data_IF_824180550098
#
_entry.id   IF_824180550098
#
_cell.length_a   1.000
_cell.length_b   1.000
_cell.length_c   1.000
_cell.angle_alpha   90.00
_cell.angle_beta   90.00
_cell.angle_gamma   90.00
#
_symmetry.space_group_name_H-M   'P 1'
#
loop_
_entity.id
_entity.type
_entity.pdbx_description
1 polymer ?
#
# COMPACT_ATOMS: atom_id res chain seq x y z
N UNK A 1 2.71 2.27 5.08
CA UNK A 1 1.81 3.41 3.55
C UNK A 1 0.83 3.96 4.03
N UNK A 2 0.16 5.13 3.34
CA UNK A 2 -0.23 6.29 3.70
C UNK A 2 -1.76 5.76 3.74
N UNK A 3 -2.92 6.11 4.09
CA UNK A 3 -4.40 5.94 4.80
C UNK A 3 -4.91 5.81 2.99
N UNK A 4 -4.31 6.76 2.22
CA UNK A 4 -4.87 7.18 0.92
C UNK A 4 -4.73 5.89 -0.11
N UNK A 5 -3.42 5.68 0.07
CA UNK A 5 -3.71 3.87 -0.92
C UNK A 5 -3.62 2.97 -0.15
N UNK A 6 -4.00 2.77 1.12
CA UNK A 6 -5.29 1.73 1.75
C UNK A 6 -6.18 1.54 0.72
N UNK A 7 -6.85 2.91 1.04
CA UNK A 7 -8.07 3.20 0.70
C UNK A 7 -7.95 2.52 -0.89
N UNK A 8 -7.02 3.30 -1.64
CA UNK A 8 -7.28 2.56 -3.01
C UNK A 8 -7.06 1.26 -3.33
N UNK A 9 -6.22 0.51 -2.31
CA UNK A 9 -5.80 -0.90 -2.90
C UNK A 9 -7.43 -1.51 -2.60
N UNK A 10 -7.94 -0.98 -1.25
CA UNK A 10 -9.13 -2.24 -1.10
C UNK A 10 -10.27 -1.90 -2.37
N UNK A 11 -10.20 -0.48 -2.61
CA UNK A 11 -11.16 0.24 -3.47
C UNK A 11 -10.45 -1.04 -5.05
N UNK A 12 -9.53 -1.22 -5.43
CA UNK A 12 -9.25 -1.86 -6.49
C UNK A 12 -9.59 -3.43 -6.31
N UNK A 13 -9.51 -3.38 -5.01
CA UNK A 13 -9.45 -5.06 -4.75
C UNK A 13 -11.38 -5.52 -5.49
N UNK A 14 -12.20 -4.44 -4.42
CA UNK A 14 -13.55 -4.57 -4.58
C UNK A 14 -14.11 -3.98 -5.69
N UNK A 15 -13.21 -3.48 -6.77
CA UNK A 15 -14.15 -2.70 -7.41
C UNK A 15 -15.36 -2.10 -7.20
N UNK A 16 -14.98 -1.17 -6.01
CA UNK A 16 -16.62 -0.59 -5.82
C UNK A 16 -16.08 0.14 -4.58
N UNK A 17 -16.42 1.28 -4.43
CA UNK A 17 -15.63 2.50 -3.35
C UNK A 17 -17.10 2.13 -2.49
N UNK A 18 -18.18 1.87 -2.41
CA UNK A 18 -19.43 1.35 -1.24
C UNK A 18 -18.68 0.20 -0.80
N UNK A 19 -18.26 -1.24 -1.19
CA UNK A 19 -17.78 -2.19 -0.43
C UNK A 19 -16.82 -1.95 0.14
N UNK A 20 -15.49 -1.04 -0.41
CA UNK A 20 -14.26 -0.80 0.24
C UNK A 20 -14.90 0.06 1.46
N UNK A 21 -15.71 1.17 1.67
CA UNK A 21 -15.79 2.24 2.53
C UNK A 21 -16.43 0.94 3.67
N UNK A 22 -17.09 -0.06 3.32
CA UNK A 22 -17.80 -0.91 4.52
C UNK A 22 -16.72 -1.75 4.89
N UNK A 23 -15.70 -2.38 4.33
CA UNK A 23 -14.61 -3.07 4.53
C UNK A 23 -14.05 -2.25 5.65
N UNK A 24 -13.78 -0.91 5.59
CA UNK A 24 -12.28 -0.30 6.05
C UNK A 24 -13.32 0.66 7.18
N UNK A 25 -14.55 0.43 7.10
CA UNK A 25 -15.34 0.64 8.37
C UNK A 25 -15.67 2.60 8.29
N UNK A 26 -15.33 2.97 6.82
CA UNK A 26 -15.63 4.25 6.61
C UNK A 26 -16.67 4.94 5.90
N UNK A 27 -16.89 6.59 5.66
CA UNK A 27 -18.38 6.31 4.80
C UNK A 27 -17.44 6.46 3.40
N UNK A 28 -18.91 6.27 2.54
CA UNK A 28 -18.47 6.25 1.34
C UNK A 28 -17.77 7.67 0.94
N UNK A 29 -18.25 8.73 1.48
CA UNK A 29 -17.88 9.84 0.87
C UNK A 29 -16.10 10.08 1.51
N UNK A 30 -16.03 9.58 2.59
CA UNK A 30 -14.21 9.44 3.02
C UNK A 30 -13.80 8.71 1.92
N UNK A 31 -14.19 7.35 1.33
CA UNK A 31 -13.23 6.62 1.01
C UNK A 31 -12.93 7.48 -0.71
N UNK A 32 -14.40 8.05 -0.96
CA UNK A 32 -13.94 9.23 -2.06
C UNK A 32 -13.17 9.77 -2.23
N UNK A 33 -13.34 10.58 -1.35
CA UNK A 33 -12.61 11.95 -0.82
C UNK A 33 -11.21 11.50 -1.12
N UNK A 34 -10.74 10.31 -0.12
CA UNK A 34 -9.22 9.79 -0.70
C UNK A 34 -8.48 9.21 -1.72
N UNK A 35 -9.33 9.04 -2.36
CA UNK A 35 -9.23 8.86 -4.35
C UNK A 35 -8.99 9.97 -4.71
N UNK A 36 -9.91 10.78 -4.72
CA UNK A 36 -10.01 12.12 -5.52
C UNK A 36 -8.56 12.75 -4.63
N UNK A 37 -8.13 12.81 -3.36
CA UNK A 37 -7.00 13.62 -3.17
C UNK A 37 -5.49 13.17 -3.49
N UNK A 38 -5.79 11.77 -3.75
CA UNK A 38 -4.57 10.80 -4.67
C UNK A 38 -4.37 11.47 -5.84
N UNK A 39 -5.36 11.33 -6.83
CA UNK A 39 -5.83 11.74 -8.29
C UNK A 39 -4.91 13.03 -8.49
N UNK A 40 -5.52 13.69 -7.13
CA UNK A 40 -5.39 15.20 -7.17
C UNK A 40 -3.54 15.27 -7.20
N UNK A 41 -3.10 14.39 -6.39
CA UNK A 41 -1.65 14.56 -6.11
C UNK A 41 -1.08 14.44 -6.98
N UNK A 42 -0.99 13.26 -7.82
CA UNK A 42 -0.26 12.73 -8.68
C UNK A 42 -1.09 13.14 -10.17
N UNK A 43 -2.27 14.20 -10.39
CA UNK A 43 -2.20 14.27 -11.28
C UNK A 43 -2.72 13.46 -12.45
N UNK A 44 -3.17 12.63 -11.98
CA UNK A 44 -4.05 11.62 -12.72
C UNK A 44 -5.50 11.17 -12.49
N UNK A 45 -6.22 10.47 -13.29
CA UNK A 45 -7.44 10.01 -12.81
C UNK A 45 -7.12 8.16 -12.25
N UNK A 46 -7.20 7.66 -11.64
CA UNK A 46 -7.46 6.11 -11.03
C UNK A 46 -8.51 5.33 -11.47
N UNK A 47 -9.57 5.97 -11.39
CA UNK A 47 -10.55 4.82 -12.02
C UNK A 47 -11.68 5.64 -12.81
N UNK A 48 -12.12 4.89 -13.93
CA UNK A 48 -13.21 4.80 -14.72
C UNK A 48 -14.80 4.47 -13.91
N UNK A 49 -15.72 5.44 -14.11
CA UNK A 49 -16.74 5.40 -13.69
C UNK A 49 -17.71 4.86 -14.96
N UNK A 50 -18.04 5.42 -16.10
CA UNK A 50 -18.19 4.31 -17.14
C UNK A 50 -17.15 4.35 -18.12
N UNK A 51 -18.42 3.35 -18.90
CA UNK A 51 -19.87 2.76 -19.00
C UNK A 51 -19.61 2.21 -17.25
N UNK A 52 -18.43 1.75 -17.22
CA UNK A 52 -18.40 0.61 -15.79
C UNK A 52 -16.97 1.31 -14.97
N UNK A 53 -17.55 0.59 -13.67
CA UNK A 53 -16.63 1.36 -12.78
C UNK A 53 -14.75 0.07 -13.42
N UNK A 54 -14.08 0.89 -13.38
CA UNK A 54 -12.45 -0.04 -13.72
C UNK A 54 -11.40 0.61 -13.64
N UNK A 55 -10.32 0.34 -12.96
CA UNK A 55 -9.17 1.02 -13.39
C UNK A 55 -8.78 1.68 -14.08
N UNK A 56 -8.18 2.72 -14.70
CA UNK A 56 -7.56 3.56 -15.80
C UNK A 56 -5.83 3.04 -15.89
N UNK A 57 -5.36 3.29 -17.02
CA UNK A 57 -4.03 2.98 -17.11
C UNK A 57 -3.29 3.08 -16.12
N UNK A 58 -3.36 4.69 -15.31
CA UNK A 58 -2.82 5.24 -14.03
C UNK A 58 -3.03 4.22 -12.63
N UNK A 59 -4.47 3.97 -12.74
CA UNK A 59 -4.57 3.12 -11.73
C UNK A 59 -3.78 1.56 -11.81
N UNK A 60 -3.81 1.19 -12.74
CA UNK A 60 -3.12 -0.15 -12.83
C UNK A 60 -1.34 -0.30 -12.35
N UNK A 61 -0.75 0.97 -12.89
CA UNK A 61 0.60 1.24 -12.74
C UNK A 61 0.57 1.78 -11.13
N UNK A 62 -0.18 2.81 -10.73
CA UNK A 62 -0.40 2.75 -9.13
C UNK A 62 -0.65 1.36 -8.74
N UNK A 63 -1.25 0.55 -8.62
CA UNK A 63 -2.14 -0.91 -7.94
C UNK A 63 -0.45 -1.65 -7.99
N UNK A 64 -0.05 -1.82 -9.65
CA UNK A 64 1.41 -2.83 -9.29
C UNK A 64 2.23 -2.31 -8.14
N UNK A 65 2.01 -0.78 -8.20
CA UNK A 65 3.44 -0.35 -7.50
C UNK A 65 3.16 -0.74 -5.86
N UNK A 66 1.89 -0.45 -5.66
CA UNK A 66 1.81 -0.54 -4.51
C UNK A 66 1.68 -1.79 -3.84
N UNK A 67 1.56 -2.65 -4.87
CA UNK A 67 1.18 -3.82 -4.45
C UNK A 67 2.51 -4.65 -3.76
N UNK A 68 3.61 -4.05 -4.49
CA UNK A 68 5.48 -4.64 -4.39
C UNK A 68 5.52 -3.56 -2.98
N UNK A 69 5.38 -2.71 -3.05
CA UNK A 69 5.33 -1.58 -2.24
C UNK A 69 5.30 -2.44 -0.75
N UNK A 70 3.38 -2.97 -0.52
CA UNK A 70 3.31 -3.79 -0.06
C UNK A 70 4.15 -5.14 0.97
N UNK A 71 4.37 -5.75 -0.34
CA UNK A 71 5.37 -7.06 -0.20
C UNK A 71 6.92 -6.70 0.67
N UNK A 72 7.28 -5.50 0.39
CA UNK A 72 8.74 -4.88 0.63
C UNK A 72 8.75 -4.36 2.27
N UNK A 73 7.63 -3.68 2.78
CA UNK A 73 6.99 -3.37 4.04
C UNK A 73 6.61 -4.68 4.70
N UNK A 74 5.97 -5.64 4.35
CA UNK A 74 5.69 -6.68 5.12
C UNK A 74 7.48 -7.66 5.08
N UNK A 75 7.97 -7.91 4.24
CA UNK A 75 9.33 -8.25 4.59
C UNK A 75 9.89 -7.53 5.42
N UNK A 76 10.12 -6.44 5.23
CA UNK A 76 10.82 -5.52 6.25
C UNK A 76 10.34 -6.00 7.82
N UNK A 77 8.83 -5.81 7.98
CA UNK A 77 8.78 -5.52 9.24
C UNK A 77 9.23 -7.41 9.90
N UNK A 78 8.98 -8.42 9.06
CA UNK A 78 9.54 -10.00 9.50
C UNK A 78 10.81 -10.03 9.55
N UNK A 79 11.84 -8.99 9.06
CA UNK A 79 12.75 -9.76 9.18
C UNK A 79 13.15 -8.36 10.38
N UNK A 80 12.84 -7.43 11.16
CA UNK A 80 13.17 -6.55 11.94
C UNK A 80 12.26 -7.35 12.89
N UNK A 81 10.99 -8.21 13.46
CA UNK A 81 10.97 -8.99 14.27
C UNK A 81 11.71 -10.30 14.42
N UNK A 82 12.55 -11.02 13.93
CA UNK A 82 13.28 -11.77 13.46
C UNK A 82 14.79 -11.70 14.80
N UNK A 83 14.69 -10.31 14.40
CA UNK A 83 16.63 -9.71 15.27
C UNK A 83 15.61 -9.65 16.32
N UNK A 84 14.40 -8.88 16.58
CA UNK A 84 13.92 -8.52 17.93
C UNK A 84 13.47 -10.22 18.66
N UNK A 85 13.29 -10.91 17.89
CA UNK A 85 12.76 -12.31 18.78
C UNK A 85 14.08 -13.06 18.86
N UNK A 86 15.59 -12.26 18.30
CA UNK A 86 16.82 -13.75 18.87
C UNK A 86 16.71 -14.48 17.99
N UNK A 87 15.38 -14.81 16.59
CA UNK A 87 15.70 -15.65 16.05
C UNK A 87 16.81 -15.65 14.68
N UNK A 88 16.98 -14.55 14.06
CA UNK A 88 17.71 -14.18 12.86
C UNK A 88 19.21 -13.82 13.58
N UNK A 89 18.92 -12.76 14.43
CA UNK A 89 20.11 -12.26 15.13
C UNK A 89 21.32 -12.85 15.25
N UNK A 90 20.91 -14.28 15.93
CA UNK A 90 21.97 -15.07 16.32
C UNK A 90 23.40 -15.59 15.28
N UNK A 91 22.97 -15.06 13.93
CA UNK A 91 24.28 -15.23 13.08
C UNK A 91 24.40 -13.75 12.71
N UNK A 92 25.14 -13.52 13.12
CA UNK A 92 25.45 -12.72 12.76
C UNK A 92 25.64 -11.72 12.49
N UNK A 93 26.10 -11.77 12.13
CA UNK A 93 25.30 -10.83 12.03
C UNK A 93 25.51 -9.65 12.17
N UNK A 94 25.91 -10.11 11.80
CA UNK A 94 25.95 -9.16 11.61
C UNK A 94 25.94 -8.23 11.42
N UNK A 95 26.16 -8.03 11.37
CA UNK A 95 26.00 -7.43 11.18
C UNK A 95 25.63 -6.95 11.14
N UNK A 96 25.97 -6.98 10.63
CA UNK A 96 26.33 -6.29 10.49
C UNK A 96 25.66 -5.50 10.27
N UNK A 97 25.92 -6.02 10.25
CA UNK A 97 25.83 -5.37 9.96
C UNK A 97 25.64 -4.88 10.31
N UNK A 98 26.04 -4.79 9.78
CA UNK A 98 25.88 -4.04 9.88
C UNK A 98 25.56 -3.34 9.70
N UNK A 99 25.98 -3.55 9.93
CA UNK A 99 25.34 -2.35 9.69
C UNK A 99 25.23 -1.66 9.23
N UNK A 100 25.31 -1.85 9.39
CA UNK A 100 25.27 -1.09 8.77
C UNK A 100 24.73 -0.99 8.08
N UNK A 101 25.18 -0.68 7.76
CA UNK A 101 24.35 -0.47 7.23
C UNK A 101 24.12 0.70 7.52
N UNK A 102 23.67 0.74 6.34
CA UNK A 102 23.55 0.86 6.41
C UNK A 102 23.31 2.04 6.08
N UNK A 103 22.64 1.93 5.67
CA UNK A 103 22.49 2.94 5.53
C UNK A 103 22.18 3.51 5.30
N UNK A 104 22.62 3.54 5.24
CA UNK A 104 22.50 4.11 5.24
C UNK A 104 22.22 4.87 4.95
#
# INVERSE_FOLDING_TARGET
>A
MKIGFEVFLVVAREMSITKAANELHITQQCASDHIKRLEKEYNVVLFERRPKFRLTQAGEIMLHNLLNIQIMETSMSRSLAGIAEGTVGGFTLGISTSRAPIIL
#
